data_IF_365597703701
#
_entry.id   IF_365597703701
#
_cell.length_a   1.000
_cell.length_b   1.000
_cell.length_c   1.000
_cell.angle_alpha   90.00
_cell.angle_beta   90.00
_cell.angle_gamma   90.00
#
_symmetry.space_group_name_H-M   'P 1'
#
loop_
_entity.id
_entity.type
_entity.pdbx_description
1 polymer ?
#
# COMPACT_ATOMS: atom_id res chain seq x y z
N UNK A 1 0.29 0.82 1.91
CA UNK A 1 -0.78 2.15 2.25
C UNK A 1 -0.54 3.15 0.98
N UNK A 2 -1.38 3.20 0.33
CA UNK A 2 -1.73 4.35 -0.55
C UNK A 2 -2.49 5.23 -0.36
N UNK A 3 -2.61 6.37 -1.06
CA UNK A 3 -3.36 7.91 -0.60
C UNK A 3 -4.69 6.89 -1.08
N UNK A 4 -5.59 7.66 -0.31
CA UNK A 4 -6.98 7.19 -0.26
C UNK A 4 -7.35 5.99 0.16
N UNK A 5 -7.08 4.89 0.23
CA UNK A 5 -7.18 3.36 0.58
C UNK A 5 -6.76 3.58 2.38
N UNK A 6 -8.06 2.18 2.50
CA UNK A 6 -7.70 1.98 4.07
C UNK A 6 -7.06 0.49 4.16
N UNK A 7 -6.13 0.99 5.45
CA UNK A 7 -5.51 0.04 5.57
C UNK A 7 -6.09 -0.51 7.34
N UNK A 8 -6.46 -1.76 7.36
CA UNK A 8 -6.51 -2.71 8.71
C UNK A 8 -5.53 -2.90 9.09
N UNK A 9 -5.48 -2.67 10.65
CA UNK A 9 -4.18 -3.59 11.36
C UNK A 9 -4.85 -3.87 12.54
N UNK A 10 -4.13 -4.96 12.94
CA UNK A 10 -3.98 -5.50 14.44
C UNK A 10 -2.58 -4.99 14.92
N UNK A 11 -2.62 -4.40 16.36
CA UNK A 11 -1.29 -3.81 16.82
C UNK A 11 -1.60 -4.39 18.35
N UNK A 12 -0.49 -5.65 18.24
CA UNK A 12 0.06 -6.56 19.18
C UNK A 12 1.82 -6.19 20.12
N UNK A 13 2.29 -5.65 19.18
CA UNK A 13 3.68 -5.33 19.68
C UNK A 13 3.42 -4.03 20.72
N UNK A 14 4.51 -3.89 21.46
CA UNK A 14 4.75 -2.67 22.40
C UNK A 14 4.82 -1.75 22.34
N UNK A 15 5.69 -1.72 20.81
CA UNK A 15 6.56 -0.16 20.15
C UNK A 15 5.39 0.24 19.46
N UNK A 16 4.35 -0.82 18.69
CA UNK A 16 3.23 0.35 18.13
C UNK A 16 2.55 0.44 18.89
N UNK A 17 2.11 -0.38 20.32
CA UNK A 17 1.20 0.11 21.03
C UNK A 17 1.32 1.38 21.69
N UNK A 18 2.63 1.65 22.23
CA UNK A 18 3.01 2.84 22.71
C UNK A 18 2.61 4.10 21.51
N UNK A 19 3.64 3.75 19.78
CA UNK A 19 3.28 4.27 18.45
C UNK A 19 1.52 5.24 18.49
N UNK A 20 0.67 4.01 18.67
CA UNK A 20 -1.06 4.45 18.87
C UNK A 20 -1.61 5.54 19.65
N UNK A 21 -0.76 4.83 20.99
CA UNK A 21 -1.29 5.92 21.92
C UNK A 21 -0.88 7.59 21.77
N UNK A 22 0.72 7.36 21.31
CA UNK A 22 0.97 9.06 21.18
C UNK A 22 0.51 9.74 20.04
N UNK A 23 0.39 8.91 18.92
CA UNK A 23 -0.70 9.64 17.35
C UNK A 23 -2.37 9.42 17.83
N UNK A 24 -2.76 8.99 18.85
CA UNK A 24 -3.85 9.32 19.31
C UNK A 24 -4.08 10.92 20.58
N UNK A 25 -3.06 11.02 21.15
CA UNK A 25 -2.73 11.89 22.01
C UNK A 25 -2.32 13.32 20.73
N UNK A 26 -2.42 13.42 19.83
CA UNK A 26 -1.87 14.23 18.86
C UNK A 26 -2.78 14.55 18.12
N UNK A 27 -2.29 14.44 16.39
CA UNK A 27 -3.51 14.24 15.10
C UNK A 27 -4.09 13.47 14.47
N UNK A 28 -3.69 11.82 15.35
CA UNK A 28 -3.95 10.55 14.87
C UNK A 28 -3.32 10.03 13.69
N UNK A 29 -2.13 10.55 13.08
CA UNK A 29 -1.40 10.31 11.94
C UNK A 29 -0.40 9.46 12.17
N UNK A 30 0.14 8.83 11.39
CA UNK A 30 1.21 8.21 11.44
C UNK A 30 1.54 7.59 10.26
N UNK A 31 3.03 7.49 9.86
CA UNK A 31 3.99 7.21 8.48
C UNK A 31 3.73 5.71 9.35
N UNK A 32 3.37 5.26 7.45
CA UNK A 32 3.55 3.74 6.79
C UNK A 32 4.57 3.72 6.13
N UNK A 33 6.11 3.12 6.27
CA UNK A 33 6.86 2.86 5.92
C UNK A 33 7.43 1.37 5.58
N UNK A 34 8.16 1.17 4.20
CA UNK A 34 8.62 -0.17 4.54
C UNK A 34 10.28 -0.44 5.20
N UNK A 35 10.67 -0.91 5.16
CA UNK A 35 11.94 -1.28 6.01
C UNK A 35 12.61 -2.08 4.78
N UNK A 36 13.70 -2.22 4.31
CA UNK A 36 14.96 -2.30 3.32
C UNK A 36 15.31 -3.66 4.14
N UNK A 37 15.36 -5.08 3.12
CA UNK A 37 16.07 -6.17 3.83
C UNK A 37 17.21 -5.69 4.46
N UNK A 38 17.28 -6.85 5.67
CA UNK A 38 18.45 -6.96 6.48
C UNK A 38 18.28 -6.64 8.13
N UNK A 39 19.00 -7.33 9.28
CA UNK A 39 19.81 -7.18 10.26
C UNK A 39 17.93 -6.55 11.23
N UNK A 40 18.64 -6.25 12.40
CA UNK A 40 17.78 -6.30 13.55
C UNK A 40 17.00 -4.76 13.48
N UNK A 41 17.69 -3.76 12.58
CA UNK A 41 17.29 -2.20 12.78
C UNK A 41 17.48 -2.05 11.13
N UNK A 42 16.71 -2.70 10.11
CA UNK A 42 17.06 -2.64 8.61
C UNK A 42 16.74 -1.29 8.49
N UNK A 43 17.48 -0.47 7.48
CA UNK A 43 17.26 1.23 6.71
C UNK A 43 15.57 0.62 6.35
N UNK A 44 14.83 1.86 6.38
CA UNK A 44 13.75 2.40 5.84
C UNK A 44 14.33 2.62 3.97
N UNK A 45 12.41 2.18 3.35
CA UNK A 45 12.72 3.01 2.20
C UNK A 45 12.86 4.65 1.93
N UNK A 46 12.92 5.10 1.23
CA UNK A 46 12.92 6.65 1.63
C UNK A 46 11.40 7.17 1.39
N UNK A 47 10.18 6.75 0.40
CA UNK A 47 9.09 7.11 0.29
C UNK A 47 8.13 6.14 0.96
N UNK A 48 7.44 6.67 1.80
CA UNK A 48 6.31 5.76 2.72
C UNK A 48 4.71 6.80 2.17
N UNK A 49 4.11 6.63 3.10
CA UNK A 49 2.21 6.89 2.93
C UNK A 49 2.00 7.68 4.18
N UNK A 50 2.05 8.57 4.49
CA UNK A 50 0.93 9.17 5.56
C UNK A 50 -0.11 8.51 5.93
N UNK A 51 -0.98 7.58 6.88
CA UNK A 51 -2.06 7.20 7.49
C UNK A 51 -2.67 8.11 8.63
N UNK A 52 -3.73 8.63 8.49
CA UNK A 52 -4.86 8.66 9.95
C UNK A 52 -5.60 7.31 10.33
N UNK A 53 -5.37 7.40 11.83
CA UNK A 53 -6.48 6.49 12.46
C UNK A 53 -7.47 7.15 11.95
N UNK A 54 -8.32 6.51 11.40
CA UNK A 54 -9.95 6.93 11.80
C UNK A 54 -10.96 5.69 11.97
N UNK A 55 -10.64 4.75 12.65
CA UNK A 55 -11.42 4.10 13.16
C UNK A 55 -10.23 3.16 14.19
N UNK A 56 -10.66 3.16 15.51
CA UNK A 56 -9.61 2.47 16.56
C UNK A 56 -10.47 1.34 17.78
N UNK A 57 -10.36 0.42 17.83
CA UNK A 57 -11.16 -0.54 18.80
C UNK A 57 -9.85 -0.75 19.94
N UNK A 58 -10.17 -0.65 21.43
CA UNK A 58 -8.81 -0.84 22.27
C UNK A 58 -9.55 -2.19 22.32
N UNK A 59 -8.85 -3.02 22.84
CA UNK A 59 -9.08 -4.70 23.39
C UNK A 59 -8.41 -4.60 24.90
N UNK A 60 -9.44 -6.06 25.17
CA UNK A 60 -9.32 -5.70 26.77
C UNK A 60 -7.80 -6.07 27.21
N UNK A 61 -7.10 -6.56 26.86
CA UNK A 61 -5.55 -7.01 27.20
C UNK A 61 -4.56 -6.11 26.18
N UNK A 62 -4.87 -4.51 26.00
CA UNK A 62 -4.09 -3.67 25.82
C UNK A 62 -3.84 -3.57 24.10
N UNK A 63 -4.51 -4.70 23.43
CA UNK A 63 -3.64 -4.62 21.60
C UNK A 63 -5.01 -3.73 21.07
N UNK A 64 -4.79 -3.34 20.02
CA UNK A 64 -5.66 -2.60 19.15
C UNK A 64 -6.10 -2.71 17.89
N UNK A 65 -7.46 -2.94 17.55
CA UNK A 65 -7.78 -3.09 16.09
C UNK A 65 -7.74 -1.45 15.84
N UNK A 66 -7.13 -0.97 14.64
CA UNK A 66 -7.39 0.24 14.13
C UNK A 66 -7.41 0.34 12.05
N UNK A 67 -8.48 1.51 11.79
CA UNK A 67 -8.10 1.53 10.19
C UNK A 67 -7.06 2.74 10.16
N UNK A 68 -6.06 2.88 9.10
CA UNK A 68 -5.68 4.12 8.65
C UNK A 68 -6.28 4.19 7.70
N UNK A 69 -6.42 5.74 6.94
CA UNK A 69 -6.86 5.71 5.93
C UNK A 69 -5.28 6.87 5.53
N UNK A 70 -5.20 6.10 3.88
CA UNK A 70 -3.71 6.57 3.15
C UNK A 70 -4.24 8.45 3.13
N UNK A 71 -2.93 9.62 3.32
CA UNK A 71 -3.83 10.90 3.11
C UNK A 71 -3.03 11.21 1.94
N UNK A 72 -1.26 10.82 1.85
CA UNK A 72 -0.58 11.19 0.71
C UNK A 72 1.05 10.78 1.20
N UNK A 73 1.73 10.54 0.16
CA UNK A 73 2.98 9.95 0.25
C UNK A 73 3.99 11.09 1.14
N UNK A 74 4.86 10.79 1.73
CA UNK A 74 5.74 11.61 1.94
C UNK A 74 7.11 10.86 2.07
N UNK A 75 8.20 11.56 2.07
CA UNK A 75 9.85 11.50 1.68
C UNK A 75 10.50 11.76 3.19
N UNK A 76 11.17 10.40 3.43
CA UNK A 76 12.25 10.63 5.08
C UNK A 76 13.25 11.47 4.45
N UNK A 77 13.97 12.47 5.02
CA UNK A 77 14.70 13.53 5.23
C UNK A 77 15.95 13.22 5.54
N UNK A 78 15.32 12.50 7.32
CA UNK A 78 16.09 12.13 8.07
C UNK A 78 15.58 11.62 8.93
N UNK A 79 16.41 10.09 9.59
CA UNK A 79 16.10 9.30 11.26
C UNK A 79 16.18 9.78 12.20
N UNK A 80 15.43 10.17 13.12
CA UNK A 80 15.57 11.10 14.27
C UNK A 80 15.27 10.15 15.35
N UNK A 81 16.97 10.38 16.18
CA UNK A 81 17.28 9.49 17.56
C UNK A 81 16.57 10.07 18.09
N UNK A 82 15.13 9.18 18.75
CA UNK A 82 13.91 9.70 19.80
C UNK A 82 14.73 8.59 20.86
N UNK A 83 14.20 8.92 22.23
CA UNK A 83 14.08 8.14 23.24
C UNK A 83 12.73 6.97 22.98
N UNK A 84 12.17 6.81 21.98
CA UNK A 84 10.32 6.38 22.22
C UNK A 84 11.13 4.59 21.54
N UNK A 85 9.73 3.77 21.92
CA UNK A 85 9.75 2.52 21.76
C UNK A 85 9.99 2.33 20.03
N UNK A 86 9.02 3.63 19.69
CA UNK A 86 8.91 3.34 17.34
C UNK A 86 9.96 4.66 17.19
N UNK A 87 10.22 4.07 16.16
CA UNK A 87 11.02 5.04 15.29
C UNK A 87 10.74 6.05 14.91
N UNK A 88 10.93 7.38 14.67
CA UNK A 88 11.03 8.75 14.30
C UNK A 88 11.55 9.32 12.93
N UNK A 89 11.14 10.02 12.70
CA UNK A 89 11.58 10.39 10.97
C UNK A 89 10.58 11.85 10.89
N UNK A 90 11.93 13.14 10.26
CA UNK A 90 11.86 14.25 9.53
C UNK A 90 11.09 13.77 8.28
N UNK A 91 10.37 14.00 7.61
CA UNK A 91 10.09 14.22 6.45
C UNK A 91 8.97 14.78 5.77
N UNK A 92 9.26 14.90 4.69
CA UNK A 92 8.51 16.18 3.73
C UNK A 92 7.23 15.40 3.36
N UNK A 93 5.85 16.02 3.31
CA UNK A 93 4.71 15.58 2.97
C UNK A 93 4.79 15.79 1.23
N UNK A 94 4.59 15.06 0.29
CA UNK A 94 4.73 15.30 -1.17
C UNK A 94 2.70 16.13 -1.08
N UNK A 95 3.11 16.77 -2.10
CA UNK A 95 1.84 17.54 -2.76
C UNK A 95 1.14 16.27 -3.48
N UNK A 96 0.45 15.74 -3.18
CA UNK A 96 -0.36 14.68 -3.81
C UNK A 96 -1.33 15.36 -4.93
N UNK A 97 -1.04 15.90 -6.21
CA UNK A 97 -1.26 16.52 -6.91
C UNK A 97 -2.49 15.24 -7.66
N UNK A 98 -2.12 13.97 -7.58
CA UNK A 98 -2.67 12.62 -8.00
C UNK A 98 -4.62 12.62 -7.70
N UNK A 99 -4.55 13.38 -6.77
CA UNK A 99 -5.88 13.26 -6.57
C UNK A 99 -7.08 13.98 -7.19
N UNK A 100 -6.81 14.58 -8.77
CA UNK A 100 -7.39 15.00 -9.72
C UNK A 100 -7.23 14.45 -10.66
N UNK A 101 -6.14 13.65 -10.81
CA UNK A 101 -5.39 12.58 -12.07
C UNK A 101 -6.64 11.77 -12.65
N UNK A 102 -7.18 11.54 -13.78
CA UNK A 102 -7.79 10.99 -14.57
C UNK A 102 -7.16 9.96 -15.83
N UNK A 103 -7.60 8.65 -16.03
CA UNK A 103 -7.06 8.20 -17.00
C UNK A 103 -7.56 8.08 -18.19
N UNK A 104 -6.82 7.77 -19.18
CA UNK A 104 -7.70 7.62 -20.52
C UNK A 104 -8.55 6.88 -20.44
N UNK A 105 -9.47 6.60 -20.80
CA UNK A 105 -10.22 5.54 -21.57
C UNK A 105 -9.68 4.00 -21.70
N UNK A 106 -8.73 4.46 -22.41
CA UNK A 106 -8.50 3.46 -23.26
C UNK A 106 -6.77 2.79 -21.90
N UNK A 107 -6.42 3.20 -21.31
CA UNK A 107 -5.56 2.82 -20.12
C UNK A 107 -6.42 2.54 -19.14
N UNK A 108 -7.17 3.02 -18.87
CA UNK A 108 -8.59 2.56 -17.61
C UNK A 108 -9.18 1.00 -18.27
N UNK A 109 -9.65 0.81 -19.22
CA UNK A 109 -9.87 -0.44 -20.26
C UNK A 109 -8.66 -1.54 -19.95
N UNK A 110 -7.26 -0.87 -20.77
CA UNK A 110 -6.00 -1.86 -20.21
C UNK A 110 -5.83 -2.58 -19.02
N UNK A 111 -5.70 -1.85 -18.14
CA UNK A 111 -5.68 -2.54 -16.66
C UNK A 111 -7.10 -2.60 -16.52
N UNK A 112 -8.06 -2.76 -16.47
CA UNK A 112 -9.30 -3.85 -16.03
C UNK A 112 -9.34 -4.97 -16.76
N UNK A 113 -8.77 -4.99 -18.30
CA UNK A 113 -8.59 -6.36 -19.10
C UNK A 113 -7.39 -7.19 -18.44
N UNK A 114 -6.32 -6.74 -18.36
CA UNK A 114 -4.84 -7.32 -17.37
C UNK A 114 -5.45 -7.73 -15.86
N UNK A 115 -6.40 -7.23 -14.98
CA UNK A 115 -7.12 -7.26 -13.81
C UNK A 115 -7.80 -8.35 -13.97
N UNK A 116 -8.53 -8.47 -14.53
CA UNK A 116 -9.18 -9.32 -15.05
C UNK A 116 -9.17 -10.67 -15.43
N UNK A 117 -8.16 -11.00 -16.05
CA UNK A 117 -7.36 -11.81 -16.39
C UNK A 117 -6.31 -12.75 -15.68
N UNK A 118 -5.83 -11.24 -14.86
CA UNK A 118 -4.93 -12.00 -13.52
C UNK A 118 -5.49 -12.61 -12.11
N UNK A 119 -6.83 -12.43 -12.10
CA UNK A 119 -7.59 -12.54 -10.85
C UNK A 119 -8.49 -13.65 -11.28
N UNK A 120 -8.62 -13.95 -12.78
CA UNK A 120 -8.70 -15.52 -13.44
C UNK A 120 -8.32 -16.82 -13.22
N UNK A 121 -6.83 -16.20 -13.34
CA UNK A 121 -5.50 -16.92 -13.37
C UNK A 121 -5.32 -17.53 -12.04
N UNK A 122 -5.38 -16.37 -11.01
CA UNK A 122 -5.08 -16.67 -9.63
C UNK A 122 -6.19 -17.37 -8.62
N UNK A 123 -7.81 -17.29 -9.93
CA UNK A 123 -8.55 -17.84 -8.83
C UNK A 123 -9.66 -17.06 -8.23
N UNK A 124 -9.28 -15.58 -8.32
CA UNK A 124 -10.28 -14.82 -7.53
C UNK A 124 -11.40 -14.63 -7.93
N UNK A 125 -12.75 -14.13 -6.75
CA UNK A 125 -13.47 -14.15 -7.27
C UNK A 125 -13.74 -12.56 -6.91
N UNK A 126 -14.15 -11.72 -8.01
CA UNK A 126 -14.01 -10.00 -7.74
C UNK A 126 -14.82 -9.77 -8.49
N UNK A 127 -15.83 -8.83 -7.58
CA UNK A 127 -16.87 -8.14 -8.16
C UNK A 127 -16.76 -7.00 -8.45
N UNK A 128 -17.11 -7.67 -10.26
CA UNK A 128 -15.95 -6.29 -11.11
C UNK A 128 -17.13 -5.25 -11.36
N UNK A 129 -18.76 -5.54 -11.36
CA UNK A 129 -19.48 -4.59 -11.12
C UNK A 129 -19.28 -2.72 -10.04
N UNK A 130 -19.00 -3.37 -8.83
CA UNK A 130 -18.70 -2.78 -7.88
C UNK A 130 -17.15 -1.99 -8.09
N UNK A 131 -16.27 -2.66 -8.78
CA UNK A 131 -14.96 -1.88 -9.04
C UNK A 131 -15.45 -0.84 -10.56
N UNK A 132 -16.09 -1.56 -11.61
CA UNK A 132 -16.28 -0.61 -12.65
C UNK A 132 -17.13 0.83 -12.44
N UNK A 133 -17.12 1.20 -10.59
CA UNK A 133 -17.84 2.53 -10.08
C UNK A 133 -17.16 3.38 -9.35
N UNK A 134 -15.63 2.16 -9.39
CA UNK A 134 -14.53 3.19 -8.34
C UNK A 134 -14.06 4.22 -9.28
N UNK A 135 -13.64 5.16 -8.99
CA UNK A 135 -12.58 6.31 -9.88
C UNK A 135 -11.49 5.64 -10.14
N UNK A 136 -11.00 6.74 -10.99
CA UNK A 136 -9.30 5.69 -11.46
C UNK A 136 -8.43 6.25 -10.20
N UNK A 137 -8.22 6.77 -9.35
CA UNK A 137 -7.79 6.63 -8.19
C UNK A 137 -7.86 5.34 -7.35
N UNK A 138 -8.42 5.34 -6.65
CA UNK A 138 -9.58 3.92 -5.66
C UNK A 138 -9.61 3.14 -6.44
N UNK A 139 -9.40 3.05 -8.24
CA UNK A 139 -8.92 1.66 -8.57
C UNK A 139 -7.75 1.01 -8.53
N UNK A 140 -6.82 2.24 -9.30
CA UNK A 140 -5.23 2.03 -9.21
C UNK A 140 -4.77 1.87 -8.36
N UNK A 141 -4.49 2.39 -6.95
CA UNK A 141 -4.20 2.46 -6.00
C UNK A 141 -4.55 1.15 -5.21
N UNK A 142 -5.89 0.76 -5.45
CA UNK A 142 -6.76 -0.25 -4.96
C UNK A 142 -6.16 -2.04 -5.68
N UNK A 143 -5.72 -1.86 -6.60
CA UNK A 143 -4.59 -3.33 -7.25
C UNK A 143 -3.28 -3.37 -6.51
N UNK A 144 -3.06 -1.60 -6.81
CA UNK A 144 -1.29 -1.76 -6.07
C UNK A 144 -1.33 -2.03 -4.56
N UNK A 145 -2.11 -1.88 -4.07
CA UNK A 145 -2.60 -2.40 -2.56
C UNK A 145 -2.80 -3.88 -1.94
N UNK A 146 -3.85 -4.37 -2.52
CA UNK A 146 -4.14 -5.72 -2.51
C UNK A 146 -3.38 -6.68 -3.43
N UNK A 147 -2.98 -6.23 -4.76
CA UNK A 147 -2.67 -7.29 -5.55
C UNK A 147 -1.28 -7.84 -4.72
N UNK A 148 -0.99 -9.30 -5.21
CA UNK A 148 0.11 -9.94 -4.29
C UNK A 148 1.20 -10.06 -4.84
N UNK A 149 1.80 -8.44 -5.29
CA UNK A 149 2.73 -8.40 -5.27
C UNK A 149 4.08 -8.04 -4.50
N UNK A 150 5.42 -8.69 -4.82
CA UNK A 150 7.03 -8.27 -3.92
C UNK A 150 6.82 -7.04 -2.92
N UNK A 151 7.75 -6.87 -2.14
CA UNK A 151 7.64 -5.50 -1.27
C UNK A 151 8.28 -4.50 -2.09
N UNK A 152 9.26 -5.23 -3.26
CA UNK A 152 9.82 -4.34 -3.97
C UNK A 152 9.07 -3.52 -4.79
N UNK A 153 7.77 -4.42 -5.67
CA UNK A 153 7.61 -4.18 -6.37
C UNK A 153 6.20 -2.93 -5.87
N UNK A 154 5.47 -3.34 -4.65
CA UNK A 154 5.11 -2.41 -3.99
C UNK A 154 5.54 -1.03 -3.59
N UNK A 155 6.78 -1.09 -3.31
CA UNK A 155 7.64 0.02 -3.26
C UNK A 155 7.50 0.61 -4.65
N UNK A 156 8.03 0.54 -5.63
CA UNK A 156 8.04 1.05 -7.11
C UNK A 156 6.98 1.33 -7.27
N UNK A 157 5.61 1.21 -7.00
CA UNK A 157 4.53 1.23 -7.30
C UNK A 157 3.69 2.65 -6.76
N UNK A 158 4.26 2.73 -5.30
CA UNK A 158 4.25 3.79 -4.33
C UNK A 158 5.32 4.99 -4.92
N UNK A 159 6.40 4.93 -4.97
CA UNK A 159 7.17 5.68 -5.34
C UNK A 159 7.26 6.30 -7.02
N UNK A 160 6.50 5.50 -7.97
CA UNK A 160 6.16 6.31 -9.21
C UNK A 160 4.94 7.42 -9.50
N UNK A 161 5.45 8.31 -9.79
CA UNK A 161 5.14 9.71 -9.90
C UNK A 161 3.46 9.24 -11.20
N UNK A 162 2.18 9.75 -10.25
CA UNK A 162 1.22 9.92 -11.70
C UNK A 162 0.72 8.91 -11.99
N UNK A 163 -0.65 9.22 -11.45
CA UNK A 163 -1.52 8.19 -12.00
C UNK A 163 -1.47 7.03 -12.73
N UNK A 164 -1.45 7.75 -14.54
CA UNK A 164 -1.37 6.70 -15.26
C UNK A 164 0.00 5.77 -15.16
N UNK A 165 1.35 6.40 -14.89
CA UNK A 165 2.43 5.41 -14.65
C UNK A 165 1.88 4.82 -13.65
N UNK A 166 1.56 4.46 -12.40
CA UNK A 166 1.36 3.99 -11.75
C UNK A 166 0.31 2.25 -12.38
N UNK A 167 -0.14 3.28 -12.81
CA UNK A 167 -1.35 2.10 -13.89
C UNK A 167 -0.48 1.31 -14.88
N UNK A 168 0.08 1.76 -15.81
CA UNK A 168 1.02 1.00 -16.37
C UNK A 168 1.91 0.14 -16.06
N UNK A 169 2.87 0.44 -14.90
CA UNK A 169 3.35 -0.31 -13.80
C UNK A 169 2.40 -1.46 -13.11
N UNK A 170 1.20 -1.21 -12.56
CA UNK A 170 0.75 -2.14 -12.26
C UNK A 170 0.21 -3.43 -13.67
N UNK A 171 -0.05 -2.61 -14.88
CA UNK A 171 -0.32 -3.55 -15.89
C UNK A 171 0.95 -4.72 -16.28
N UNK A 172 2.47 -3.65 -16.30
CA UNK A 172 3.71 -4.97 -16.76
C UNK A 172 3.64 -5.92 -15.13
N UNK A 173 3.36 -5.14 -14.21
CA UNK A 173 3.75 -6.26 -12.85
C UNK A 173 2.21 -7.66 -12.97
N UNK A 174 1.11 -7.28 -13.16
CA UNK A 174 0.34 -8.58 -13.65
C UNK A 174 0.56 -8.98 -14.72
N UNK A 175 1.21 -8.74 -16.01
CA UNK A 175 1.76 -9.62 -16.45
C UNK A 175 2.76 -10.65 -16.32
N UNK A 176 3.82 -10.16 -15.64
CA UNK A 176 4.90 -10.48 -15.24
C UNK A 176 4.35 -11.71 -13.94
N UNK A 177 3.83 -11.40 -13.13
CA UNK A 177 2.94 -12.48 -12.30
C UNK A 177 2.56 -13.16 -12.17
N UNK A 178 1.64 -13.17 -13.66
CA UNK A 178 0.44 -14.09 -13.95
C UNK A 178 0.95 -14.95 -15.03
N UNK A 179 2.64 -15.04 -15.40
CA UNK A 179 3.52 -16.06 -16.32
C UNK A 179 3.91 -16.63 -15.38
N UNK A 180 4.68 -16.51 -14.21
CA UNK A 180 5.03 -17.50 -13.44
C UNK A 180 4.40 -18.32 -12.62
N UNK A 181 3.00 -17.74 -12.25
CA UNK A 181 1.96 -18.80 -11.67
C UNK A 181 1.58 -19.98 -12.71
N UNK A 182 1.81 -19.67 -13.89
CA UNK A 182 1.44 -20.31 -15.20
C UNK A 182 2.27 -21.68 -15.86
N UNK A 183 4.17 -21.40 -15.35
CA UNK A 183 4.86 -22.15 -15.82
C UNK A 183 5.32 -23.45 -14.28
N UNK A 184 5.17 -23.05 -12.85
CA UNK A 184 4.94 -23.95 -12.31
C UNK A 184 3.94 -24.79 -12.45
N UNK A 185 2.48 -25.26 -12.88
CA UNK A 185 1.75 -25.48 -13.14
C UNK A 185 2.18 -26.56 -14.29
N UNK A 186 3.24 -26.53 -15.08
CA UNK A 186 3.80 -27.38 -16.23
C UNK A 186 4.61 -28.26 -15.90
N UNK A 187 5.47 -28.41 -14.89
CA UNK A 187 6.43 -29.21 -14.34
C UNK A 187 6.22 -30.58 -13.32
N UNK A 188 4.70 -31.06 -13.29
CA UNK A 188 4.84 -31.65 -12.64
C UNK A 188 4.38 -33.05 -13.42
N UNK A 189 4.69 -33.55 -14.34
CA UNK A 189 4.57 -35.02 -14.63
C UNK A 189 6.13 -35.10 -15.70
N UNK A 190 6.73 -36.34 -15.25
CA UNK A 190 7.38 -37.05 -15.42
C UNK A 190 7.72 -38.13 -14.42
#
# INVERSE_FOLDING_TARGET
LFPGMHLPLHIFEDRYRALINDAMARDRQIGMIQPKEGGNRPALFDVGCLGKIIDIEALDDGRFNVVLEGLARFRIVEEIDASTAFRQVRAEIEDDMEMDEVLASAERAALEIESRKFAELQGYQVDWDSIGRLDDMAFVNGIAQIAPFDVASKQALLEVDGLANRAELIIQLLQFFGRQDGDDDRVTLQ
#
